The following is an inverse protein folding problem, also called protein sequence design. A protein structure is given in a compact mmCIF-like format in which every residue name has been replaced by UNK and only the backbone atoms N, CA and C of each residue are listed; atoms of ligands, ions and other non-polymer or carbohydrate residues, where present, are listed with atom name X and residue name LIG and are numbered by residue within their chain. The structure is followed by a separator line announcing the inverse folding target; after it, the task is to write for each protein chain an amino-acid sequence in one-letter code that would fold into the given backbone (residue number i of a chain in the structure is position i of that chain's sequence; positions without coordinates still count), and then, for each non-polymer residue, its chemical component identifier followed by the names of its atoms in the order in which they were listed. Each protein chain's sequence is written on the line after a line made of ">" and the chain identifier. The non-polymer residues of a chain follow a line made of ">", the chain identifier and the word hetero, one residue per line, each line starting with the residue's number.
data_IF_294278820463
#
_entry.id   IF_294278820463
#
_cell.length_a   1.000
_cell.length_b   1.000
_cell.length_c   1.000
_cell.angle_alpha   90.00
_cell.angle_beta   90.00
_cell.angle_gamma   90.00
#
_symmetry.space_group_name_H-M   'P 1'
#
loop_
_entity.id
_entity.type
_entity.pdbx_description
1 polymer ?
#
# COMPACT_ATOMS: atom_id res chain seq x y z
N UNK A 1 -41.19 -25.07 -35.79
CA UNK A 1 -39.55 -25.10 -35.69
C UNK A 1 -39.42 -23.48 -35.02
N UNK A 2 -39.22 -23.38 -33.29
CA UNK A 2 -38.87 -22.39 -33.02
C UNK A 2 -37.66 -22.59 -31.95
N UNK A 3 -36.46 -22.28 -32.56
CA UNK A 3 -35.01 -22.48 -31.94
C UNK A 3 -34.70 -21.28 -30.88
N UNK A 4 -35.29 -21.36 -29.27
CA UNK A 4 -35.54 -20.95 -28.25
C UNK A 4 -33.61 -21.04 -27.87
N UNK A 5 -32.92 -20.08 -28.21
CA UNK A 5 -31.57 -19.72 -27.78
C UNK A 5 -31.39 -19.44 -26.22
N UNK A 6 -31.20 -20.60 -25.19
CA UNK A 6 -31.05 -20.68 -24.00
C UNK A 6 -30.32 -19.17 -23.56
N UNK A 7 -29.83 -17.84 -23.50
CA UNK A 7 -28.87 -17.26 -22.94
C UNK A 7 -28.06 -17.58 -21.62
N UNK A 8 -26.91 -18.05 -21.63
CA UNK A 8 -26.13 -18.58 -20.72
C UNK A 8 -26.01 -17.87 -19.59
N UNK A 9 -25.74 -18.26 -18.44
CA UNK A 9 -25.91 -17.08 -17.60
C UNK A 9 -23.90 -16.90 -16.93
N UNK A 10 -23.10 -17.70 -17.69
CA UNK A 10 -21.54 -17.87 -17.25
C UNK A 10 -20.87 -16.24 -18.09
N UNK A 11 -21.59 -15.79 -18.78
CA UNK A 11 -21.40 -14.60 -19.65
C UNK A 11 -22.11 -13.15 -18.98
N UNK A 12 -23.05 -13.01 -18.06
CA UNK A 12 -23.26 -12.33 -17.84
C UNK A 12 -22.50 -11.93 -16.22
N UNK A 13 -22.56 -13.19 -15.68
CA UNK A 13 -21.50 -13.11 -14.25
C UNK A 13 -20.20 -12.51 -14.55
N UNK A 14 -19.27 -12.95 -16.01
CA UNK A 14 -18.13 -12.57 -16.23
C UNK A 14 -18.10 -11.22 -16.46
N UNK A 15 -19.02 -10.84 -16.88
CA UNK A 15 -19.07 -9.00 -17.60
C UNK A 15 -19.19 -8.05 -16.45
N UNK A 16 -20.55 -8.68 -14.84
CA UNK A 16 -20.40 -8.12 -13.72
C UNK A 16 -19.00 -7.75 -13.25
N UNK A 17 -18.18 -8.99 -12.90
CA UNK A 17 -16.91 -9.12 -12.01
C UNK A 17 -16.05 -7.93 -13.15
N UNK A 18 -15.85 -8.22 -14.31
CA UNK A 18 -14.96 -7.29 -15.24
C UNK A 18 -15.32 -5.48 -15.17
N UNK A 19 -16.85 -5.27 -14.70
CA UNK A 19 -17.46 -4.34 -14.52
C UNK A 19 -16.29 -3.33 -13.31
N UNK A 20 -16.46 -3.90 -12.02
CA UNK A 20 -15.82 -3.81 -11.16
C UNK A 20 -14.66 -3.33 -10.73
N UNK A 21 -14.13 -4.34 -12.13
CA UNK A 21 -12.31 -4.07 -11.55
C UNK A 21 -12.16 -2.77 -12.35
N UNK A 22 -13.05 -2.63 -13.64
CA UNK A 22 -12.97 -1.37 -14.20
C UNK A 22 -13.45 -0.21 -13.25
N UNK A 23 -14.06 -0.01 -12.62
CA UNK A 23 -14.71 1.08 -12.03
C UNK A 23 -13.17 1.10 -10.59
N UNK A 24 -12.83 -0.26 -9.96
CA UNK A 24 -11.59 0.10 -9.18
C UNK A 24 -10.24 0.68 -9.72
N UNK A 25 -10.14 0.09 -11.54
CA UNK A 25 -8.92 0.67 -11.63
C UNK A 25 -9.29 2.04 -12.27
N UNK A 26 -10.26 3.30 -12.38
CA UNK A 26 -10.52 4.16 -12.26
C UNK A 26 -10.38 4.99 -10.95
N UNK A 27 -11.00 4.30 -10.07
CA UNK A 27 -11.30 5.50 -8.92
C UNK A 27 -9.55 5.03 -8.14
N UNK A 28 -8.80 3.91 -8.66
CA UNK A 28 -7.13 4.22 -8.35
C UNK A 28 -6.46 5.54 -9.23
N UNK A 29 -6.60 5.93 -10.22
CA UNK A 29 -6.28 6.25 -11.44
C UNK A 29 -6.47 7.83 -11.11
N UNK A 30 -7.56 8.04 -10.26
CA UNK A 30 -7.59 8.91 -9.38
C UNK A 30 -7.16 9.41 -8.01
N UNK A 31 -7.00 8.33 -7.11
CA UNK A 31 -6.03 8.68 -6.25
C UNK A 31 -4.62 9.32 -6.15
N UNK A 32 -4.18 9.69 -7.56
CA UNK A 32 -3.17 10.40 -7.61
C UNK A 32 -3.11 11.64 -8.24
N UNK A 33 -4.33 11.98 -8.13
CA UNK A 33 -4.74 13.55 -9.09
C UNK A 33 -5.60 14.03 -8.46
N UNK A 34 -5.64 14.76 -7.48
CA UNK A 34 -6.52 15.39 -6.21
C UNK A 34 -7.00 16.56 -6.94
N UNK A 35 -6.49 17.37 -7.80
CA UNK A 35 -7.15 18.28 -8.82
C UNK A 35 -8.30 17.70 -9.55
N UNK A 36 -8.59 16.22 -10.17
CA UNK A 36 -9.06 15.54 -11.09
C UNK A 36 -8.70 15.11 -12.53
N UNK A 37 -9.36 14.22 -12.95
CA UNK A 37 -8.98 13.70 -14.34
C UNK A 37 -9.85 14.07 -15.30
N UNK A 38 -9.41 14.91 -16.41
CA UNK A 38 -10.85 14.48 -17.58
C UNK A 38 -10.95 13.06 -18.18
N UNK A 39 -11.94 13.08 -19.09
CA UNK A 39 -12.66 11.97 -19.16
C UNK A 39 -11.27 11.35 -20.42
N UNK A 40 -10.74 12.16 -20.87
CA UNK A 40 -9.73 11.87 -22.41
C UNK A 40 -8.30 10.82 -21.29
N UNK A 41 -8.45 11.99 -19.91
CA UNK A 41 -7.16 11.39 -19.79
C UNK A 41 -7.45 9.57 -18.38
N UNK A 42 -8.23 9.81 -17.90
CA UNK A 42 -9.19 8.50 -17.70
C UNK A 42 -9.09 7.66 -18.46
N UNK A 43 -9.79 7.77 -19.74
CA UNK A 43 -9.62 6.85 -21.04
C UNK A 43 -8.44 6.24 -21.52
N UNK A 44 -7.34 6.99 -21.13
CA UNK A 44 -5.46 6.66 -21.28
C UNK A 44 -5.60 5.72 -20.24
N UNK A 45 -5.36 6.41 -19.23
CA UNK A 45 -5.05 6.23 -17.92
C UNK A 45 -5.52 4.44 -17.42
N UNK A 46 -6.81 4.21 -17.96
CA UNK A 46 -7.45 2.69 -17.85
C UNK A 46 -7.44 1.99 -18.76
N UNK A 47 -7.57 2.18 -20.39
CA UNK A 47 -7.08 1.53 -21.57
C UNK A 47 -8.60 1.43 -21.81
N UNK A 48 -9.28 2.05 -21.80
CA UNK A 48 -10.73 1.94 -22.00
C UNK A 48 -11.20 3.40 -22.67
N UNK A 49 -12.43 2.69 -23.96
CA UNK A 49 -12.89 3.59 -24.83
C UNK A 49 -13.75 4.70 -23.57
N UNK A 50 -13.66 5.93 -24.59
CA UNK A 50 -14.33 7.61 -23.63
C UNK A 50 -15.75 7.56 -22.88
N UNK A 51 -16.46 6.36 -24.00
CA UNK A 51 -17.93 6.31 -23.76
C UNK A 51 -17.78 5.32 -22.95
N UNK A 52 -17.33 4.29 -22.57
CA UNK A 52 -17.24 3.03 -21.78
C UNK A 52 -16.51 3.72 -20.36
N UNK A 53 -15.69 4.85 -20.01
CA UNK A 53 -15.01 5.68 -19.02
C UNK A 53 -16.40 6.65 -18.66
N UNK A 54 -17.33 7.40 -19.50
CA UNK A 54 -18.46 8.06 -18.94
C UNK A 54 -19.11 7.23 -18.46
N UNK A 55 -19.74 6.24 -18.52
CA UNK A 55 -20.33 5.06 -18.22
C UNK A 55 -20.69 4.41 -16.82
N UNK A 56 -19.09 4.47 -16.49
CA UNK A 56 -18.40 4.18 -15.00
C UNK A 56 -18.49 5.10 -14.42
N UNK A 57 -17.88 6.16 -15.19
CA UNK A 57 -18.21 7.70 -14.17
C UNK A 57 -19.55 8.01 -13.84
N UNK A 58 -20.54 8.12 -14.63
CA UNK A 58 -21.66 8.27 -14.20
C UNK A 58 -22.24 7.52 -12.86
N UNK A 59 -21.88 5.98 -13.20
CA UNK A 59 -22.54 5.20 -12.37
C UNK A 59 -21.96 5.31 -10.66
N UNK A 60 -20.41 5.96 -11.20
CA UNK A 60 -19.99 5.75 -9.91
C UNK A 60 -20.20 7.60 -8.92
N UNK A 61 -20.21 8.41 -10.11
CA UNK A 61 -20.93 9.50 -9.40
C UNK A 61 -22.46 9.60 -8.89
N UNK A 62 -23.32 8.78 -9.01
CA UNK A 62 -24.21 8.31 -8.79
C UNK A 62 -24.75 7.63 -7.33
N UNK A 63 -23.61 7.17 -7.02
CA UNK A 63 -23.15 6.21 -5.54
C UNK A 63 -22.38 7.07 -4.80
N UNK A 64 -21.59 8.41 -5.31
CA UNK A 64 -20.83 9.62 -4.61
C UNK A 64 -19.69 9.19 -4.56
N UNK A 65 -19.18 7.79 -5.33
CA UNK A 65 -17.35 7.61 -5.26
C UNK A 65 -16.94 8.63 -5.65
N UNK A 66 -17.04 9.17 -6.97
CA UNK A 66 -16.46 10.16 -7.62
C UNK A 66 -17.80 11.46 -7.61
N UNK A 67 -17.05 12.89 -8.15
CA UNK A 67 -17.59 13.91 -8.35
C UNK A 67 -17.49 13.95 -9.58
N UNK A 68 -18.65 13.96 -10.93
CA UNK A 68 -18.09 14.22 -12.16
C UNK A 68 -18.65 15.77 -12.13
N UNK A 69 -17.47 16.39 -12.22
CA UNK A 69 -17.41 18.17 -12.45
C UNK A 69 -18.10 18.32 -13.41
N UNK A 70 -18.53 19.73 -13.77
CA UNK A 70 -18.69 20.84 -15.01
C UNK A 70 -17.88 20.63 -15.66
N UNK A 71 -18.24 20.49 -16.74
CA UNK A 71 -17.28 20.85 -18.01
C UNK A 71 -15.77 21.35 -17.93
N UNK A 72 -15.37 21.92 -16.94
CA UNK A 72 -13.93 22.78 -16.50
C UNK A 72 -12.96 22.63 -15.55
N UNK A 73 -13.64 21.44 -14.71
CA UNK A 73 -12.94 20.79 -13.58
C UNK A 73 -13.11 19.43 -13.90
N UNK A 74 -11.97 18.88 -13.80
CA UNK A 74 -12.15 17.07 -14.01
C UNK A 74 -12.92 16.45 -12.85
N UNK A 75 -13.19 15.01 -13.51
CA UNK A 75 -13.76 13.82 -12.11
C UNK A 75 -12.67 13.76 -11.31
N UNK A 76 -12.75 13.66 -10.20
CA UNK A 76 -12.40 13.56 -8.81
C UNK A 76 -12.91 12.28 -7.88
N UNK A 77 -12.11 11.85 -6.79
CA UNK A 77 -12.74 11.11 -6.31
C UNK A 77 -13.66 11.62 -4.76
N UNK A 78 -14.94 11.02 -4.46
CA UNK A 78 -16.19 11.67 -4.06
C UNK A 78 -16.43 11.56 -2.40
N UNK A 79 -17.21 11.64 -1.93
CA UNK A 79 -17.14 12.20 -0.17
C UNK A 79 -17.64 10.31 0.08
N UNK A 80 -18.22 9.82 -0.57
CA UNK A 80 -18.95 8.32 -0.39
C UNK A 80 -17.66 7.36 0.42
N UNK A 81 -16.78 7.57 -0.21
CA UNK A 81 -15.23 6.71 0.04
C UNK A 81 -14.65 7.06 1.48
N UNK A 82 -14.79 7.88 1.80
CA UNK A 82 -14.18 8.99 3.13
C UNK A 82 -15.40 8.20 4.25
N UNK A 83 -16.78 7.96 4.00
CA UNK A 83 -17.60 7.42 4.95
C UNK A 83 -17.41 5.40 5.30
N UNK A 84 -16.88 5.02 3.58
CA UNK A 84 -16.79 3.57 3.79
C UNK A 84 -15.30 3.33 4.66
N UNK A 85 -14.44 4.40 4.29
CA UNK A 85 -13.01 3.98 4.84
C UNK A 85 -13.05 4.42 6.55
N UNK A 86 -13.74 5.66 6.58
CA UNK A 86 -14.12 5.28 8.18
C UNK A 86 -14.90 4.31 8.54
N UNK A 87 -15.53 3.47 7.85
CA UNK A 87 -16.21 2.33 8.41
C UNK A 87 -15.22 1.07 8.68
N UNK A 88 -13.80 1.14 7.70
CA UNK A 88 -12.98 -0.17 7.58
C UNK A 88 -12.72 0.16 9.44
N UNK A 89 -12.81 -0.35 9.91
CA UNK A 89 -11.84 -1.26 10.96
C UNK A 89 -10.50 -1.64 10.95
N UNK A 90 -9.76 -0.48 10.84
CA UNK A 90 -8.32 -0.54 11.00
C UNK A 90 -7.74 -0.77 12.69
N UNK A 91 -8.57 -1.59 13.38
CA UNK A 91 -8.42 -1.57 14.53
C UNK A 91 -6.49 -1.32 15.36
N UNK A 92 -5.46 -1.67 14.39
CA UNK A 92 -4.11 -1.63 14.20
C UNK A 92 -3.91 0.05 14.71
N UNK A 93 -4.26 0.75 13.47
CA UNK A 93 -3.95 1.93 13.46
C UNK A 93 -4.33 3.16 14.61
N UNK A 94 -5.54 2.46 15.35
CA UNK A 94 -5.88 3.41 16.32
C UNK A 94 -4.93 3.07 17.58
N UNK A 95 -4.63 1.41 17.67
CA UNK A 95 -3.31 1.42 18.49
C UNK A 95 -2.01 1.34 18.49
N UNK A 96 -1.86 1.50 17.69
CA UNK A 96 -0.59 1.79 16.92
C UNK A 96 0.15 3.48 17.06
N UNK A 97 -0.89 4.22 16.96
CA UNK A 97 -0.81 5.85 17.02
C UNK A 97 -0.23 6.36 17.93
N UNK A 98 0.03 5.58 19.61
CA UNK A 98 0.46 6.45 20.04
C UNK A 98 2.20 6.18 20.45
N UNK A 99 2.61 4.86 19.42
CA UNK A 99 3.98 4.45 19.24
C UNK A 99 4.30 5.15 18.12
N UNK A 100 3.79 5.33 17.55
CA UNK A 100 4.12 6.29 16.06
C UNK A 100 4.65 7.44 16.28
N UNK A 101 3.86 8.04 17.50
CA UNK A 101 3.74 9.84 17.79
C UNK A 101 5.24 9.35 19.06
N UNK A 102 5.66 8.47 19.55
CA UNK A 102 6.47 8.62 20.34
C UNK A 102 8.18 8.13 19.54
N UNK A 103 7.90 7.01 18.64
CA UNK A 103 8.94 6.49 18.08
C UNK A 103 9.39 8.01 16.77
N UNK A 104 8.88 8.29 16.20
CA UNK A 104 8.38 9.83 15.37
C UNK A 104 9.89 11.32 16.99
N UNK A 105 8.61 11.49 17.83
CA UNK A 105 9.35 12.43 19.03
C UNK A 105 10.87 11.84 19.34
N UNK A 106 11.26 10.56 19.16
CA UNK A 106 12.51 9.91 19.24
C UNK A 106 13.44 9.99 18.34
N UNK A 107 12.87 9.57 17.47
CA UNK A 107 13.80 10.02 16.14
C UNK A 107 14.25 11.14 15.45
N UNK A 108 12.95 11.92 15.26
CA UNK A 108 13.31 12.66 14.56
C UNK A 108 13.06 12.52 13.25
N UNK A 109 12.83 11.49 12.64
CA UNK A 109 12.38 11.09 11.63
C UNK A 109 10.73 10.43 11.27
N UNK A 110 10.28 10.67 10.30
CA UNK A 110 9.16 10.07 9.57
C UNK A 110 8.61 8.49 10.11
N UNK A 111 7.43 8.48 10.68
CA UNK A 111 7.41 7.09 10.82
C UNK A 111 6.05 6.34 10.33
N UNK A 112 6.08 5.45 9.81
CA UNK A 112 4.97 4.97 8.78
C UNK A 112 4.39 3.70 9.37
N UNK A 113 3.01 3.45 8.96
CA UNK A 113 2.38 2.08 9.45
C UNK A 113 1.77 1.70 7.98
N UNK A 114 2.00 0.40 7.51
CA UNK A 114 1.47 0.16 6.26
C UNK A 114 0.86 -1.45 6.85
N UNK A 115 -0.45 -1.89 6.03
CA UNK A 115 -0.67 -3.37 5.59
C UNK A 115 -0.42 -3.48 4.12
N UNK A 116 -0.39 -4.70 3.87
CA UNK A 116 -0.63 -5.17 3.45
C UNK A 116 -1.72 -5.73 2.11
N UNK A 117 -1.50 -5.01 0.83
CA UNK A 117 -2.75 -5.56 -0.48
C UNK A 117 -2.16 -6.04 -1.06
N UNK A 118 -3.11 -6.73 -1.49
CA UNK A 118 -2.18 -8.03 -2.73
C UNK A 118 -0.80 -8.58 -2.93
N UNK A 119 -0.27 -8.04 -3.33
CA UNK A 119 1.09 -7.91 -3.80
C UNK A 119 1.99 -6.19 -3.32
N UNK A 120 1.31 -5.59 -2.58
CA UNK A 120 1.88 -4.69 -2.20
C UNK A 120 1.55 -4.25 -0.91
N UNK A 121 2.21 -2.93 -0.26
CA UNK A 121 2.33 -2.29 0.83
C UNK A 121 1.23 -1.31 1.14
N UNK A 122 0.70 -1.08 1.61
CA UNK A 122 -0.06 0.39 1.61
C UNK A 122 -0.42 1.17 3.19
N UNK A 123 0.14 2.43 2.53
CA UNK A 123 0.44 3.15 4.22
C UNK A 123 -0.90 3.42 4.60
N UNK A 124 -1.29 3.31 6.02
CA UNK A 124 -2.58 2.99 6.76
C UNK A 124 -2.61 4.58 7.54
N UNK A 125 -1.22 5.01 8.23
CA UNK A 125 -1.09 5.87 8.80
C UNK A 125 0.69 6.31 8.89
N UNK A 126 0.41 7.59 9.35
CA UNK A 126 1.93 8.40 9.06
C UNK A 126 1.87 8.95 10.22
N UNK A 127 2.83 9.40 10.92
CA UNK A 127 3.45 10.65 11.66
C UNK A 127 5.24 11.65 10.98
N UNK A 128 4.73 12.70 10.76
CA UNK A 128 5.73 13.04 10.36
C UNK A 128 6.52 13.20 11.01
N UNK A 129 8.36 13.21 10.40
CA UNK A 129 9.06 13.87 11.27
C UNK A 129 9.46 14.79 11.55
N UNK A 130 10.18 15.76 12.27
CA UNK A 130 10.72 16.96 12.57
C UNK A 130 12.05 17.33 11.88
N UNK A 131 12.77 16.53 11.35
CA UNK A 131 13.83 17.21 10.28
C UNK A 131 13.25 17.93 9.43
N UNK A 132 14.28 18.90 9.19
CA UNK A 132 13.65 19.71 7.60
C UNK A 132 13.61 19.22 6.66
N UNK A 133 14.65 18.50 6.25
CA UNK A 133 14.57 17.07 4.96
C UNK A 133 13.93 15.87 5.71
N UNK A 134 12.92 15.65 5.81
CA UNK A 134 11.83 14.31 5.63
C UNK A 134 11.80 13.51 4.73
N UNK A 135 11.92 12.39 4.36
CA UNK A 135 11.46 10.80 3.36
C UNK A 135 9.71 11.24 4.31
N UNK A 136 9.02 11.34 3.31
CA UNK A 136 7.46 11.39 3.46
C UNK A 136 6.52 10.49 2.17
N UNK A 137 6.00 9.36 3.00
CA UNK A 137 5.12 8.49 2.16
C UNK A 137 3.75 9.02 2.61
N UNK A 138 2.88 8.89 1.48
CA UNK A 138 1.24 9.75 1.99
C UNK A 138 0.49 8.54 2.30
N UNK A 139 -0.55 8.56 3.09
CA UNK A 139 -1.43 7.73 3.75
C UNK A 139 -2.00 7.60 2.30
N UNK A 140 -2.51 5.82 1.91
CA UNK A 140 -3.00 5.57 0.66
C UNK A 140 -2.20 5.32 -0.60
N UNK A 141 -0.96 5.78 -0.36
CA UNK A 141 -0.02 5.60 -1.45
C UNK A 141 0.78 4.07 -1.27
N UNK A 142 0.96 3.18 -1.96
CA UNK A 142 1.47 1.95 -1.91
C UNK A 142 2.71 1.73 -2.66
N UNK A 143 3.80 0.69 -1.92
CA UNK A 143 4.62 0.27 -2.79
C UNK A 143 4.57 -1.46 -3.08
N UNK A 144 5.36 -1.70 -3.68
CA UNK A 144 5.72 -2.97 -4.22
C UNK A 144 6.31 -3.64 -2.64
N UNK A 145 5.74 -5.05 -2.40
CA UNK A 145 6.82 -5.84 -1.30
C UNK A 145 8.04 -5.93 -1.16
N UNK A 146 8.86 -6.62 -2.74
CA UNK A 146 10.22 -6.62 -2.64
C UNK A 146 10.97 -5.34 -2.54
N UNK A 147 10.80 -4.36 -2.42
CA UNK A 147 11.32 -2.98 -2.82
C UNK A 147 11.38 -2.16 -1.87
N UNK A 148 10.59 -2.34 -0.91
CA UNK A 148 10.12 -1.79 0.56
C UNK A 148 10.93 -2.24 1.57
N UNK A 149 11.08 -1.83 3.01
CA UNK A 149 11.58 -2.05 4.00
C UNK A 149 10.11 -3.04 4.50
N UNK A 150 8.97 -2.19 4.15
CA UNK A 150 7.73 -2.54 4.96
C UNK A 150 7.16 -4.00 4.13
N UNK A 151 7.47 -3.65 3.00
CA UNK A 151 7.37 -5.13 1.97
C UNK A 151 7.79 -6.67 2.38
N UNK A 152 9.32 -6.43 2.67
CA UNK A 152 9.89 -7.25 2.63
C UNK A 152 9.75 -7.77 4.45
N UNK A 153 9.85 -7.10 5.78
CA UNK A 153 9.13 -7.38 7.04
C UNK A 153 7.87 -8.13 7.17
N UNK A 154 7.30 -7.69 6.06
CA UNK A 154 5.83 -8.43 6.04
C UNK A 154 5.95 -9.65 5.41
N UNK A 155 7.08 -9.55 4.34
CA UNK A 155 6.45 -11.11 3.61
C UNK A 155 7.82 -12.16 4.85
N UNK A 156 8.63 -11.14 5.29
CA UNK A 156 9.63 -12.44 6.63
C UNK A 156 8.25 -12.41 7.51
N UNK A 157 7.15 -11.89 7.72
CA UNK A 157 6.19 -12.55 8.84
C UNK A 157 5.29 -13.47 8.54
N UNK A 158 5.31 -13.59 7.12
CA UNK A 158 4.98 -14.99 6.22
C UNK A 158 5.29 -16.28 6.19
N UNK A 159 4.38 -17.06 6.23
CA UNK A 159 4.73 -18.33 6.06
C UNK A 159 5.30 -19.03 4.94
N UNK A 160 5.97 -19.74 4.91
CA UNK A 160 6.28 -20.71 3.73
C UNK A 160 5.00 -20.78 2.46
N UNK A 161 4.29 -21.16 2.92
CA UNK A 161 3.16 -21.43 1.82
C UNK A 161 2.60 -20.10 1.33
N UNK A 162 2.51 -19.43 2.12
CA UNK A 162 1.90 -17.99 1.96
C UNK A 162 2.81 -17.02 0.65
N UNK A 163 4.15 -17.66 1.05
CA UNK A 163 5.15 -16.63 0.23
C UNK A 163 5.16 -17.48 -1.29
N UNK A 164 5.08 -19.01 -1.11
CA UNK A 164 5.03 -19.93 -2.58
C UNK A 164 3.71 -19.04 -3.25
N UNK A 165 2.28 -18.88 -2.81
CA UNK A 165 1.23 -18.68 -3.40
C UNK A 165 1.64 -16.74 -3.74
N UNK A 166 1.76 -16.40 -3.07
CA UNK A 166 2.50 -14.62 -3.68
C UNK A 166 3.10 -15.00 -4.81
N UNK A 167 3.86 -15.91 -4.70
CA UNK A 167 5.02 -15.93 -5.62
C UNK A 167 4.71 -15.99 -6.91
N UNK A 168 3.55 -17.07 -7.25
CA UNK A 168 2.63 -17.16 -8.76
C UNK A 168 1.96 -15.84 -9.23
N UNK A 169 2.08 -14.66 -8.25
CA UNK A 169 1.44 -13.68 -8.52
C UNK A 169 1.92 -12.75 -8.61
N UNK A 170 3.14 -11.93 -7.99
CA UNK A 170 4.07 -11.04 -7.79
C UNK A 170 4.83 -11.12 -8.79
N UNK A 171 5.49 -9.84 -9.45
CA UNK A 171 6.61 -9.34 -10.20
C UNK A 171 7.57 -8.38 -9.29
N UNK A 172 8.57 -9.43 -9.31
CA UNK A 172 9.76 -8.48 -9.00
C UNK A 172 10.16 -7.48 -9.83
N UNK A 173 9.35 -6.39 -9.99
CA UNK A 173 9.91 -5.44 -11.21
C UNK A 173 11.25 -4.50 -10.94
N UNK A 174 11.89 -3.95 -11.50
CA UNK A 174 13.19 -2.76 -10.92
C UNK A 174 12.42 -1.45 -10.82
N UNK A 175 12.62 -1.07 -9.26
CA UNK A 175 12.14 0.42 -9.59
C UNK A 175 13.35 1.42 -9.57
N UNK A 176 14.33 0.54 -8.85
CA UNK A 176 15.77 1.40 -9.22
C UNK A 176 17.22 0.60 -9.57
N UNK A 177 17.57 0.73 -9.70
CA UNK A 177 19.11 -0.29 -9.72
C UNK A 177 19.40 -1.12 -9.05
N UNK A 178 19.66 -0.50 -7.34
CA UNK A 178 19.15 -1.48 -5.93
C UNK A 178 18.27 -2.54 -5.78
N UNK A 179 17.23 -2.20 -6.50
CA UNK A 179 15.91 -3.09 -6.49
C UNK A 179 16.43 -4.80 -6.84
N UNK A 180 15.88 -5.67 -5.84
CA UNK A 180 15.74 -7.31 -5.76
C UNK A 180 14.80 -7.41 -6.83
N UNK A 181 15.38 -7.89 -8.11
CA UNK A 181 14.82 -8.38 -8.73
C UNK A 181 14.36 -9.86 -9.15
N UNK A 182 15.20 -10.85 -8.17
CA UNK A 182 15.38 -12.36 -8.58
C UNK A 182 14.58 -13.01 -7.10
N UNK A 183 13.86 -13.80 -7.05
CA UNK A 183 13.22 -14.57 -6.57
C UNK A 183 14.35 -15.34 -5.04
N UNK A 184 15.30 -16.00 -5.89
CA UNK A 184 16.65 -16.50 -4.79
C UNK A 184 16.94 -15.53 -4.01
N UNK A 185 17.09 -14.33 -4.60
CA UNK A 185 17.99 -13.02 -3.39
C UNK A 185 17.01 -12.55 -2.59
N UNK A 186 15.34 -12.29 -2.86
CA UNK A 186 14.73 -12.08 -2.16
C UNK A 186 14.42 -13.06 -0.58
N UNK A 187 14.37 -14.83 -1.08
CA UNK A 187 14.44 -15.49 -0.52
C UNK A 187 15.07 -15.30 0.38
N UNK A 188 16.84 -15.52 0.09
CA UNK A 188 17.64 -15.06 0.84
C UNK A 188 17.29 -13.66 1.75
N UNK A 189 17.16 -12.78 1.28
CA UNK A 189 16.66 -11.14 2.20
C UNK A 189 15.57 -11.68 3.24
N UNK A 190 14.71 -12.45 3.03
CA UNK A 190 13.81 -12.98 3.91
C UNK A 190 14.07 -13.80 4.95
N UNK A 191 15.15 -14.28 4.62
CA UNK A 191 15.37 -15.54 5.72
C UNK A 191 16.58 -14.78 6.56
N UNK A 192 17.33 -13.78 6.24
CA UNK A 192 18.09 -13.03 7.58
C UNK A 192 17.17 -12.10 8.07
N UNK A 193 16.14 -11.59 7.77
CA UNK A 193 15.14 -10.48 8.23
C UNK A 193 14.39 -11.37 9.43
N UNK A 194 14.32 -12.64 9.03
CA UNK A 194 13.56 -13.72 10.25
C UNK A 194 14.40 -13.52 11.01
N UNK A 195 16.10 -13.54 10.80
CA UNK A 195 16.76 -13.99 11.85
C UNK A 195 16.60 -12.91 12.80
N UNK A 196 17.18 -11.72 11.97
CA UNK A 196 17.15 -10.28 12.74
C UNK A 196 16.24 -9.77 13.29
N UNK A 197 14.90 -9.91 12.74
CA UNK A 197 13.61 -9.38 13.21
C UNK A 197 13.17 -7.84 12.48
N UNK A 198 14.17 -7.53 11.51
CA UNK A 198 13.78 -6.31 10.75
C UNK A 198 14.41 -6.10 9.21
N UNK A 199 14.00 -5.51 8.57
CA UNK A 199 14.30 -5.23 7.35
C UNK A 199 14.76 -4.16 7.07
N UNK A 200 15.61 -3.44 5.65
CA UNK A 200 16.03 -2.64 5.16
C UNK A 200 15.61 -2.33 3.91
N UNK A 201 14.95 -1.12 3.61
CA UNK A 201 15.27 -0.53 2.43
C UNK A 201 16.61 0.19 1.76
N UNK A 202 17.46 0.18 1.30
CA UNK A 202 18.57 0.52 0.87
C UNK A 202 18.47 1.05 -0.51
N UNK A 203 17.35 2.16 -0.72
CA UNK A 203 17.51 2.71 -2.11
C UNK A 203 16.83 1.89 -3.18
N UNK A 204 15.84 0.77 -2.67
CA UNK A 204 15.70 -0.38 -3.51
C UNK A 204 14.40 0.46 -4.02
N UNK A 205 13.65 0.81 -3.47
CA UNK A 205 12.16 1.44 -3.63
C UNK A 205 12.33 2.92 -4.51
N UNK A 206 12.97 4.21 -3.44
CA UNK A 206 13.46 4.95 -4.14
C UNK A 206 14.71 5.61 -3.89
N UNK A 207 15.67 6.12 -5.01
CA UNK A 207 17.12 6.80 -5.00
C UNK A 207 17.18 7.92 -3.96
N UNK A 208 18.12 8.02 -2.94
CA UNK A 208 18.37 8.69 -2.18
C UNK A 208 17.57 8.52 -0.81
N UNK A 209 16.67 7.92 -0.63
CA UNK A 209 15.76 7.40 0.24
C UNK A 209 16.39 5.54 1.31
N UNK A 210 16.59 5.69 2.11
CA UNK A 210 16.40 4.35 2.93
C UNK A 210 15.75 4.57 3.68
N UNK A 211 15.02 2.97 3.93
CA UNK A 211 14.00 2.87 5.70
C UNK A 211 14.78 1.44 6.27
N UNK A 212 14.00 1.33 7.32
CA UNK A 212 14.24 0.22 8.64
C UNK A 212 12.75 0.05 8.76
N UNK A 213 12.02 -1.23 8.96
CA UNK A 213 10.89 -1.84 9.17
C UNK A 213 11.11 -2.97 10.07
N UNK A 214 9.72 -3.26 11.05
CA UNK A 214 9.56 -3.96 11.57
C UNK A 214 8.02 -4.72 11.51
N UNK A 215 8.10 -6.27 11.02
CA UNK A 215 6.31 -6.71 11.04
C UNK A 215 6.29 -6.17 12.71
N UNK A 216 4.57 -6.53 12.71
CA UNK A 216 3.68 -7.23 13.71
C UNK A 216 2.34 -7.72 13.19
N UNK A 217 2.01 -8.90 14.20
CA UNK A 217 1.18 -9.25 13.94
C UNK A 217 -0.38 -8.95 14.99
N UNK A 218 -1.20 -8.81 14.74
CA UNK A 218 -2.62 -8.60 15.66
C UNK A 218 -3.16 -10.10 15.97
N UNK A 219 -4.10 -9.84 16.77
CA UNK A 219 -4.35 -11.58 17.87
C UNK A 219 -5.54 -11.65 16.49
N UNK A 220 -6.01 -11.20 15.45
CA UNK A 220 -6.56 -11.90 14.03
C UNK A 220 -5.88 -12.15 13.33
N UNK A 221 -4.10 -12.19 13.37
CA UNK A 221 -3.45 -12.42 12.47
C UNK A 221 -3.24 -11.93 11.57
N UNK A 222 -3.53 -10.29 11.02
CA UNK A 222 -3.53 -9.38 10.17
C UNK A 222 -1.70 -9.50 10.33
N UNK A 223 -0.66 -8.96 9.31
CA UNK A 223 0.51 -8.45 9.02
C UNK A 223 0.48 -7.31 8.68
N UNK A 224 0.79 -6.12 10.00
CA UNK A 224 1.36 -5.00 9.63
C UNK A 224 2.73 -4.80 9.90
N UNK A 225 3.35 -3.21 9.04
CA UNK A 225 4.37 -3.53 9.68
C UNK A 225 4.70 -1.76 9.86
N UNK A 226 5.33 -1.41 11.13
CA UNK A 226 6.00 -0.39 11.19
C UNK A 226 7.56 -0.07 10.67
N UNK A 227 7.61 1.39 9.82
CA UNK A 227 8.98 1.86 9.09
C UNK A 227 9.34 2.94 9.89
N UNK A 228 10.93 3.19 9.58
CA UNK A 228 11.52 4.59 9.63
C UNK A 228 12.28 4.83 8.46
N UNK A 229 11.76 5.72 7.34
CA UNK A 229 12.14 6.09 6.04
C UNK A 229 12.97 7.28 6.25
N UNK A 230 14.27 7.02 5.91
CA UNK A 230 15.00 8.61 6.33
C UNK A 230 16.08 8.91 4.60
N UNK A 231 16.60 10.28 4.42
CA UNK A 231 17.18 10.22 3.21
C UNK A 231 18.69 9.62 3.64
N UNK A 232 19.01 9.20 2.53
CA UNK A 232 20.20 7.76 2.83
C UNK A 232 21.45 8.43 3.18
N UNK A 233 22.04 9.70 3.23
CA UNK A 233 23.08 10.04 4.23
C UNK A 233 22.62 10.15 5.39
N UNK A 234 22.00 10.75 5.74
CA UNK A 234 21.34 10.20 7.46
C UNK A 234 21.06 8.92 7.81
N UNK A 235 20.81 8.23 7.06
CA UNK A 235 20.29 6.82 7.12
C UNK A 235 21.73 6.02 7.78
N UNK A 236 22.85 6.47 7.24
CA UNK A 236 24.04 5.88 7.03
C UNK A 236 24.64 6.26 8.08
N UNK A 237 24.63 7.14 8.91
CA UNK A 237 25.28 7.41 10.67
C UNK A 237 24.22 7.13 11.49
N UNK A 238 23.00 7.03 11.15
CA UNK A 238 21.78 7.18 12.38
C UNK A 238 21.22 5.53 11.96
N UNK A 239 21.44 4.53 11.19
CA UNK A 239 21.13 3.36 11.05
C UNK A 239 20.80 2.38 12.30
N UNK A 240 21.88 2.40 12.93
CA UNK A 240 21.59 1.21 14.34
C UNK A 240 20.92 1.87 15.43
N UNK A 241 20.64 3.63 15.54
CA UNK A 241 19.50 3.80 16.72
C UNK A 241 18.21 3.85 16.36
N UNK A 242 18.07 4.00 14.81
CA UNK A 242 16.85 4.35 14.38
C UNK A 242 16.11 2.78 14.29
N UNK A 243 17.05 1.56 14.44
CA UNK A 243 16.74 0.11 14.37
C UNK A 243 16.51 -0.64 15.91
N UNK A 244 17.58 0.19 17.01
CA UNK A 244 17.21 0.05 18.00
C UNK A 244 15.99 0.41 18.91
N UNK A 245 15.53 1.53 18.15
CA UNK A 245 14.33 2.80 18.88
C UNK A 245 13.34 2.24 17.86
N UNK A 246 12.99 1.61 16.79
CA UNK A 246 12.08 0.89 16.13
C UNK A 246 11.54 -0.93 16.35
N UNK A 247 12.56 -1.34 16.88
CA UNK A 247 12.29 -2.69 17.21
C UNK A 247 12.27 -2.53 19.08
N UNK A 248 12.35 -1.87 19.71
CA UNK A 248 12.38 -1.27 20.95
C UNK A 248 10.86 -1.13 21.13
N UNK A 249 10.10 0.05 20.28
CA UNK A 249 8.57 0.22 20.36
C UNK A 249 7.84 -0.73 19.65
N UNK A 250 7.72 -1.28 18.40
CA UNK A 250 7.24 -2.45 17.77
C UNK A 250 7.10 -4.10 18.79
N UNK A 251 8.00 -4.14 19.89
CA UNK A 251 7.89 -4.99 20.62
C UNK A 251 7.22 -4.53 21.65
N UNK A 252 7.38 -3.80 22.11
CA UNK A 252 6.04 -3.19 23.22
C UNK A 252 4.57 -3.19 22.51
N UNK A 253 4.54 -2.58 21.68
CA UNK A 253 3.14 -2.51 21.32
C UNK A 253 2.69 -4.23 20.64
N UNK A 254 3.82 -5.08 20.26
CA UNK A 254 3.27 -6.54 20.11
C UNK A 254 2.97 -7.04 21.56
N UNK A 255 3.19 -6.76 22.52
CA UNK A 255 3.08 -7.24 23.97
C UNK A 255 1.59 -7.00 24.48
N UNK A 256 1.51 -5.48 23.64
CA UNK A 256 -0.12 -5.17 24.05
C UNK A 256 -1.15 -5.55 23.49
N UNK A 257 -0.74 -5.88 22.47
CA UNK A 257 -1.53 -6.87 21.07
C UNK A 257 -2.24 -7.88 21.35
N UNK A 258 -1.28 -8.61 22.11
CA UNK A 258 -0.99 -10.20 22.65
C UNK A 258 -1.88 -10.13 24.09
N UNK A 259 -2.15 -9.13 24.54
CA UNK A 259 -3.02 -9.30 25.71
C UNK A 259 -4.62 -8.91 25.48
#
# INVERSE_FOLDING_TARGET
>A
MIDNEADTPATSERQGIQVIARAAALLRALQHRPEGMTLGELSKAVSLPRSTVQRLVDALDSEGFVLAASSTSGVRLGPSLLALAAATRFHIAEVARKTLESLAKETGETVDLSLMDQSKVVFIDQVAGTHRLTAVSAVGVSFPLHSSANGKAILAAMDDAEIARLRTRMKLQPVTPNTITRWDQLLGEIAEIRQRGYAFDREENSLGICAVAVALRNPAGEIASISIPAPAQRFATTRDDLTQALVRHVSRLQDTLSR
#
